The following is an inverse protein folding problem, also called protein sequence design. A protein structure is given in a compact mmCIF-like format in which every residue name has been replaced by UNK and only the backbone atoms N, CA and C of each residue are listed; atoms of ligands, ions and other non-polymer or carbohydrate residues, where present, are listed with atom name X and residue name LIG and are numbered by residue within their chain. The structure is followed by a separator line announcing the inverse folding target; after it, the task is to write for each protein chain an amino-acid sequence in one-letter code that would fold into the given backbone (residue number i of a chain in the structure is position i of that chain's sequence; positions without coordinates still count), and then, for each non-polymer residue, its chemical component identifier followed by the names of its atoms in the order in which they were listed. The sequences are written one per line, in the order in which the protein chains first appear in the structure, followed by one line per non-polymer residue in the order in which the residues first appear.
data_IF_930242357438
#
_entry.id   IF_930242357438
#
_cell.length_a   1.000
_cell.length_b   1.000
_cell.length_c   1.000
_cell.angle_alpha   90.00
_cell.angle_beta   90.00
_cell.angle_gamma   90.00
#
_symmetry.space_group_name_H-M   'P 1'
#
loop_
_entity.id
_entity.type
_entity.pdbx_description
1 polymer ?
#
# COMPACT_ATOMS: atom_id res chain seq x y z
N UNK A 1 -5.51 -0.69 11.51
CA UNK A 1 -6.52 -0.58 10.01
C UNK A 1 -6.42 0.32 9.03
N UNK A 2 -6.28 0.44 8.07
CA UNK A 2 -5.83 1.67 6.90
C UNK A 2 -6.89 2.50 6.50
N UNK A 3 -8.38 1.84 6.63
CA UNK A 3 -9.70 2.49 6.67
C UNK A 3 -9.79 2.15 5.14
N UNK A 4 -9.40 1.37 4.66
CA UNK A 4 -10.03 0.67 3.26
C UNK A 4 -10.11 -0.93 3.21
N UNK A 5 -10.43 -1.86 2.33
CA UNK A 5 -11.31 -3.31 2.36
C UNK A 5 -10.55 -3.87 1.24
N UNK A 6 -10.53 -5.04 1.58
CA UNK A 6 -10.22 -5.60 0.34
C UNK A 6 -11.49 -6.45 -0.47
N UNK A 7 -11.12 -5.90 -2.00
CA UNK A 7 -12.91 -6.61 -2.57
C UNK A 7 -12.60 -8.44 -2.31
N UNK A 8 -13.64 -8.70 -2.28
CA UNK A 8 -13.96 -10.31 -2.07
C UNK A 8 -13.69 -10.71 -3.43
N UNK A 9 -13.45 -11.87 -3.68
CA UNK A 9 -12.73 -12.53 -4.41
C UNK A 9 -12.90 -13.86 -4.55
N UNK A 10 -12.26 -14.98 -5.58
CA UNK A 10 -12.17 -16.07 -5.81
C UNK A 10 -11.32 -16.82 -4.55
N UNK A 11 -10.38 -16.19 -4.08
CA UNK A 11 -9.52 -16.65 -3.14
C UNK A 11 -9.92 -15.87 -1.19
N UNK A 12 -10.29 -14.97 -1.54
CA UNK A 12 -10.84 -14.59 -0.16
C UNK A 12 -12.24 -14.00 0.20
N UNK A 13 -12.84 -13.76 0.82
CA UNK A 13 -14.48 -13.26 1.50
C UNK A 13 -13.69 -11.60 1.22
N UNK A 14 -14.87 -10.88 1.88
CA UNK A 14 -14.57 -9.72 2.18
C UNK A 14 -13.78 -9.31 3.58
N UNK A 15 -12.73 -8.41 3.43
CA UNK A 15 -11.57 -8.70 4.84
C UNK A 15 -11.03 -7.05 4.88
N UNK A 16 -10.90 -6.78 5.67
CA UNK A 16 -10.47 -5.32 6.23
C UNK A 16 -8.78 -5.47 5.75
N UNK A 17 -8.36 -4.23 4.79
CA UNK A 17 -7.03 -3.43 4.84
C UNK A 17 -6.34 -3.36 5.84
N UNK A 18 -5.23 -4.34 6.33
CA UNK A 18 -4.53 -4.00 7.76
C UNK A 18 -3.33 -3.80 6.85
N UNK A 19 -2.32 -2.74 7.53
CA UNK A 19 -0.99 -2.42 7.39
C UNK A 19 -0.06 -2.61 8.61
N UNK A 20 1.18 -3.15 8.92
CA UNK A 20 1.09 -4.23 7.85
C UNK A 20 -0.05 -5.52 7.85
N UNK A 21 -0.03 -6.37 6.76
CA UNK A 21 -0.88 -7.19 6.81
C UNK A 21 -0.48 -8.71 7.53
N UNK A 22 -1.46 -8.70 8.13
CA UNK A 22 -0.77 -10.02 9.11
C UNK A 22 -0.52 -11.71 7.70
N UNK A 23 0.81 -12.16 8.04
CA UNK A 23 1.22 -12.99 6.97
C UNK A 23 0.64 -14.55 7.19
N UNK A 24 -1.15 -14.66 7.65
CA UNK A 24 -1.73 -15.78 7.87
C UNK A 24 -2.70 -15.34 6.57
N UNK A 25 -3.28 -14.46 6.25
CA UNK A 25 -4.37 -13.62 5.49
C UNK A 25 -3.33 -13.79 4.08
N UNK A 26 -1.94 -13.55 3.89
CA UNK A 26 -1.39 -12.88 2.78
C UNK A 26 -1.05 -14.74 2.63
N UNK A 27 -0.75 -15.71 3.24
CA UNK A 27 -0.66 -16.58 2.96
C UNK A 27 -1.73 -17.45 2.82
N UNK A 28 -2.77 -17.68 3.25
CA UNK A 28 -4.14 -18.52 2.60
C UNK A 28 -4.51 -17.49 1.23
N UNK A 29 -4.35 -16.43 0.92
CA UNK A 29 -4.75 -16.18 -0.73
C UNK A 29 -3.63 -16.76 -1.16
N UNK A 30 -2.77 -16.66 -1.13
CA UNK A 30 -1.68 -17.72 -1.85
C UNK A 30 -1.47 -19.09 -1.95
N UNK A 31 -1.91 -19.98 -1.11
CA UNK A 31 -2.20 -21.05 -0.81
C UNK A 31 -3.26 -21.37 -1.65
N UNK A 32 -4.52 -20.53 -1.35
CA UNK A 32 -5.72 -20.67 -2.01
C UNK A 32 -5.53 -20.39 -3.69
N UNK A 33 -4.60 -19.61 -4.55
CA UNK A 33 -4.42 -19.41 -5.70
C UNK A 33 -3.82 -20.75 -6.39
N UNK A 34 -2.83 -21.34 -5.52
CA UNK A 34 -2.03 -22.24 -5.97
C UNK A 34 -2.68 -23.98 -5.94
N UNK A 35 -3.76 -23.60 -4.84
CA UNK A 35 -4.36 -24.92 -4.92
C UNK A 35 -5.97 -24.83 -5.98
N UNK A 36 -5.99 -23.46 -6.58
CA UNK A 36 -7.15 -23.55 -7.80
C UNK A 36 -6.39 -23.69 -9.08
N UNK A 37 -5.21 -23.28 -8.85
CA UNK A 37 -4.35 -23.74 -10.43
C UNK A 37 -4.56 -25.00 -10.71
N UNK A 38 -4.13 -26.18 -9.68
CA UNK A 38 -3.52 -27.52 -9.24
C UNK A 38 -4.90 -27.76 -9.73
N UNK A 39 -6.22 -27.54 -9.26
CA UNK A 39 -7.93 -27.65 -9.76
C UNK A 39 -7.81 -27.75 -11.08
N UNK A 40 -7.61 -26.49 -11.86
CA UNK A 40 -7.89 -26.18 -12.96
C UNK A 40 -6.88 -27.33 -14.14
N UNK A 41 -5.60 -27.54 -13.70
CA UNK A 41 -4.55 -28.97 -14.44
C UNK A 41 -5.77 -30.24 -14.60
N UNK A 42 -5.56 -30.67 -13.07
CA UNK A 42 -6.71 -31.99 -12.48
C UNK A 42 -8.04 -31.68 -13.39
N UNK A 43 -8.84 -30.80 -13.65
CA UNK A 43 -9.96 -30.46 -14.84
C UNK A 43 -9.68 -31.16 -16.41
N UNK A 44 -8.35 -30.45 -16.41
CA UNK A 44 -8.18 -30.58 -18.11
C UNK A 44 -7.61 -32.30 -18.11
N UNK A 45 -6.62 -32.38 -17.09
CA UNK A 45 -6.23 -34.09 -17.61
C UNK A 45 -7.63 -35.04 -17.04
N UNK A 46 -8.59 -35.13 -16.44
CA UNK A 46 -9.79 -35.82 -16.41
C UNK A 46 -10.70 -35.43 -17.52
N UNK A 47 -10.78 -34.12 -18.31
CA UNK A 47 -11.50 -34.28 -19.43
C UNK A 47 -10.49 -35.24 -20.68
N UNK A 48 -9.44 -34.89 -20.53
CA UNK A 48 -8.64 -35.92 -21.51
C UNK A 48 -8.82 -36.80 -21.00
N UNK A 49 -9.09 -37.58 -19.90
CA UNK A 49 -8.94 -39.14 -19.60
C UNK A 49 -10.23 -39.82 -20.23
N UNK A 50 -11.02 -38.37 -19.76
CA UNK A 50 -12.56 -38.93 -20.29
C UNK A 50 -12.79 -39.15 -21.46
N UNK A 51 -12.09 -38.75 -22.36
CA UNK A 51 -12.28 -38.51 -24.06
C UNK A 51 -11.46 -40.07 -23.93
N UNK A 52 -10.03 -40.25 -23.88
CA UNK A 52 -9.70 -41.48 -24.04
C UNK A 52 -10.59 -42.19 -23.68
N UNK A 53 -11.18 -42.75 -22.73
CA UNK A 53 -11.82 -43.93 -22.54
C UNK A 53 -12.93 -43.96 -23.17
N UNK A 54 -13.65 -42.84 -23.99
CA UNK A 54 -14.43 -42.98 -24.44
C UNK A 54 -14.06 -43.47 -26.11
N UNK A 55 -13.29 -43.16 -26.75
CA UNK A 55 -12.34 -43.59 -27.91
C UNK A 55 -11.92 -44.75 -27.94
N UNK A 56 -11.18 -45.15 -26.34
CA UNK A 56 -10.97 -46.95 -26.38
C UNK A 56 -12.85 -47.69 -26.25
N UNK A 57 -13.55 -47.19 -25.78
CA UNK A 57 -14.91 -47.80 -25.78
C UNK A 57 -15.06 -48.23 -27.04
N UNK A 58 -15.21 -46.97 -28.45
CA UNK A 58 -15.46 -47.16 -29.60
C UNK A 58 -14.40 -47.59 -30.30
N UNK A 59 -13.46 -47.93 -30.22
CA UNK A 59 -12.25 -48.85 -30.99
C UNK A 59 -12.62 -50.33 -30.52
N UNK A 60 -12.90 -50.82 -29.28
CA UNK A 60 -12.84 -52.13 -28.82
C UNK A 60 -14.63 -52.70 -29.63
N UNK A 61 -15.63 -51.62 -29.63
CA UNK A 61 -16.68 -51.91 -30.09
C UNK A 61 -16.29 -52.04 -31.34
N UNK A 62 -15.56 -51.83 -32.34
CA UNK A 62 -15.50 -51.71 -34.21
C UNK A 62 -14.60 -52.70 -34.10
N UNK A 63 -13.99 -53.27 -33.34
CA UNK A 63 -13.06 -54.86 -33.35
C UNK A 63 -13.66 -56.09 -32.86
N UNK A 64 -14.63 -55.70 -31.84
CA UNK A 64 -15.83 -56.99 -31.61
C UNK A 64 -16.77 -56.82 -32.79
N UNK A 65 -16.76 -56.12 -33.17
CA UNK A 65 -17.89 -56.02 -34.11
C UNK A 65 -17.22 -57.29 -35.74
N UNK A 66 -15.57 -56.46 -36.37
CA UNK A 66 -14.95 -57.49 -36.88
C UNK A 66 -14.26 -58.38 -36.58
N UNK A 67 -14.05 -59.14 -35.08
CA UNK A 67 -13.89 -60.29 -34.88
C UNK A 67 -14.93 -61.58 -34.49
N UNK A 68 -16.22 -60.85 -34.50
CA UNK A 68 -17.65 -61.64 -35.01
C UNK A 68 -17.86 -61.93 -36.36
N UNK A 69 -17.28 -60.93 -37.28
CA UNK A 69 -17.41 -61.57 -38.59
C UNK A 69 -16.46 -62.58 -38.59
N UNK A 70 -15.15 -62.38 -38.68
CA UNK A 70 -14.14 -63.82 -38.51
C UNK A 70 -14.07 -64.60 -37.78
N UNK A 71 -15.25 -64.93 -36.83
CA UNK A 71 -15.51 -65.94 -36.30
C UNK A 71 -14.65 -66.14 -35.12
N UNK A 72 -14.15 -64.97 -34.34
CA UNK A 72 -13.66 -64.89 -33.37
C UNK A 72 -14.08 -64.25 -31.93
N UNK A 73 -14.22 -64.66 -31.16
CA UNK A 73 -14.48 -63.79 -29.77
C UNK A 73 -13.31 -62.86 -29.24
N UNK A 74 -13.82 -61.54 -29.00
CA UNK A 74 -12.66 -60.21 -28.39
C UNK A 74 -13.25 -60.03 -26.82
N UNK A 75 -12.94 -60.14 -25.73
CA UNK A 75 -13.40 -59.81 -24.68
C UNK A 75 -12.57 -58.18 -24.80
N UNK A 76 -14.32 -57.42 -23.99
CA UNK A 76 -13.97 -56.20 -23.85
C UNK A 76 -14.00 -55.25 -22.73
N UNK A 77 -12.76 -54.94 -22.45
CA UNK A 77 -12.89 -54.55 -21.48
C UNK A 77 -13.20 -53.12 -20.61
N UNK A 78 -13.40 -52.23 -21.93
CA UNK A 78 -13.83 -50.99 -22.38
C UNK A 78 -15.15 -50.58 -22.06
N UNK A 79 -15.36 -51.40 -23.24
CA UNK A 79 -16.93 -51.37 -23.56
C UNK A 79 -18.21 -52.41 -22.63
N UNK A 80 -17.44 -53.49 -22.24
CA UNK A 80 -18.80 -53.90 -21.05
C UNK A 80 -18.78 -53.39 -19.85
N UNK A 81 -17.51 -52.59 -19.25
CA UNK A 81 -17.39 -52.45 -17.67
C UNK A 81 -17.33 -50.76 -17.82
N UNK A 82 -18.40 -49.97 -18.96
CA UNK A 82 -17.58 -48.50 -19.39
C UNK A 82 -18.25 -47.73 -18.09
N UNK A 83 -19.18 -47.99 -17.71
CA UNK A 83 -19.52 -47.62 -16.24
C UNK A 83 -18.31 -46.94 -14.98
N UNK A 84 -17.90 -48.21 -15.01
CA UNK A 84 -16.75 -48.38 -13.74
C UNK A 84 -15.50 -47.75 -14.13
N UNK A 85 -15.20 -48.05 -15.33
CA UNK A 85 -13.94 -46.52 -15.70
C UNK A 85 -14.43 -45.41 -15.50
N UNK A 86 -15.47 -45.07 -15.98
CA UNK A 86 -16.16 -43.62 -16.20
C UNK A 86 -16.42 -43.01 -14.80
N UNK A 87 -16.90 -43.78 -13.71
CA UNK A 87 -17.61 -43.08 -12.44
C UNK A 87 -16.75 -42.88 -11.76
N UNK A 88 -15.56 -42.52 -11.22
CA UNK A 88 -14.50 -42.52 -10.59
C UNK A 88 -13.94 -40.84 -10.77
N UNK A 89 -14.10 -41.10 -12.20
CA UNK A 89 -13.59 -39.53 -12.98
C UNK A 89 -14.73 -38.76 -12.86
N UNK A 90 -16.18 -39.05 -13.34
CA UNK A 90 -17.36 -38.50 -13.12
C UNK A 90 -16.99 -37.82 -11.42
N UNK A 91 -16.96 -38.40 -10.29
CA UNK A 91 -16.86 -38.09 -8.51
C UNK A 91 -15.87 -37.26 -8.54
N UNK A 92 -14.98 -37.56 -9.20
CA UNK A 92 -13.51 -36.15 -9.31
C UNK A 92 -14.14 -35.07 -9.64
N UNK A 93 -14.73 -34.90 -10.96
CA UNK A 93 -15.21 -33.81 -11.48
C UNK A 93 -16.43 -33.06 -10.55
N UNK A 94 -17.73 -33.83 -9.81
CA UNK A 94 -18.63 -33.35 -8.79
C UNK A 94 -17.54 -32.48 -7.82
N UNK A 95 -16.69 -33.21 -6.80
CA UNK A 95 -15.80 -32.63 -6.17
C UNK A 95 -15.05 -31.43 -6.73
N UNK A 96 -14.26 -31.46 -7.58
CA UNK A 96 -14.01 -30.16 -8.18
C UNK A 96 -14.62 -29.10 -8.78
N UNK A 97 -16.38 -29.57 -8.89
CA UNK A 97 -17.62 -28.51 -9.24
C UNK A 97 -18.08 -27.95 -8.41
N UNK A 98 -17.90 -28.64 -7.10
CA UNK A 98 -18.50 -28.17 -5.60
C UNK A 98 -17.58 -27.20 -5.20
N UNK A 99 -15.66 -28.10 -5.55
CA UNK A 99 -14.77 -26.66 -5.09
C UNK A 99 -14.86 -25.29 -5.88
N UNK A 100 -14.91 -25.20 -6.92
CA UNK A 100 -15.62 -24.33 -7.81
C UNK A 100 -16.30 -22.80 -7.27
N UNK A 101 -17.51 -23.70 -6.51
CA UNK A 101 -18.67 -23.03 -6.30
C UNK A 101 -18.40 -22.62 -4.85
N UNK A 102 -17.82 -23.25 -4.20
CA UNK A 102 -17.23 -22.48 -2.91
C UNK A 102 -16.34 -21.26 -3.01
N UNK A 103 -15.64 -21.33 -4.03
CA UNK A 103 -15.28 -20.08 -4.79
C UNK A 103 -15.59 -19.14 -5.47
N UNK A 104 -16.72 -19.15 -6.72
CA UNK A 104 -18.00 -18.61 -6.32
C UNK A 104 -18.62 -17.71 -5.68
N UNK A 105 -18.91 -18.35 -4.38
CA UNK A 105 -19.56 -17.85 -3.25
C UNK A 105 -18.59 -17.09 -2.71
N UNK A 106 -17.55 -17.42 -2.24
CA UNK A 106 -16.55 -16.55 -2.00
C UNK A 106 -16.34 -14.93 -2.65
N UNK A 107 -16.24 -15.26 -3.89
CA UNK A 107 -16.59 -13.29 -4.61
C UNK A 107 -17.26 -12.70 -4.43
N UNK A 108 -19.07 -13.83 -4.61
CA UNK A 108 -20.18 -13.30 -4.66
C UNK A 108 -20.62 -12.65 -3.06
N UNK A 109 -19.95 -13.31 -2.08
CA UNK A 109 -19.91 -12.42 -0.43
C UNK A 109 -20.14 -11.27 0.01
N UNK A 110 -21.31 -10.72 0.11
CA UNK A 110 -21.52 -9.09 0.45
C UNK A 110 -20.55 -8.80 1.76
N UNK A 111 -20.22 -7.48 1.86
CA UNK A 111 -19.58 -7.36 3.01
C UNK A 111 -20.35 -7.01 4.10
N UNK A 112 -19.85 -7.54 5.10
CA UNK A 112 -20.90 -7.37 6.66
C UNK A 112 -20.63 -6.44 7.08
N UNK A 113 -22.10 -6.10 7.66
CA UNK A 113 -22.10 -4.73 8.46
C UNK A 113 -21.21 -4.64 8.96
N UNK A 114 -21.10 -4.90 10.46
CA UNK A 114 -20.01 -4.45 11.54
C UNK A 114 -18.66 -4.53 10.52
N UNK A 115 -18.19 -5.63 9.36
CA UNK A 115 -17.17 -4.74 9.11
C UNK A 115 -16.90 -3.37 8.21
N UNK A 116 -18.06 -2.77 7.78
CA UNK A 116 -18.50 -1.83 7.06
C UNK A 116 -17.97 -0.56 8.29
N UNK A 117 -18.65 -0.92 9.31
CA UNK A 117 -18.79 0.02 10.67
C UNK A 117 -17.39 0.19 11.07
N UNK A 118 -16.40 -0.73 11.42
CA UNK A 118 -15.27 -1.01 11.53
C UNK A 118 -14.27 -0.08 10.79
N UNK A 119 -14.54 -0.44 9.30
CA UNK A 119 -13.68 0.33 8.59
C UNK A 119 -14.03 1.85 8.42
N UNK A 120 -15.54 2.50 8.53
CA UNK A 120 -15.57 3.77 8.92
C UNK A 120 -15.37 4.48 9.93
N UNK A 121 -14.98 3.73 11.17
CA UNK A 121 -14.99 3.99 12.33
C UNK A 121 -12.90 4.14 12.08
N UNK A 122 -12.35 3.19 11.22
CA UNK A 122 -11.39 3.40 10.91
C UNK A 122 -10.55 4.73 10.38
N UNK A 123 -11.77 5.17 9.81
CA UNK A 123 -11.40 6.22 8.25
C UNK A 123 -11.49 7.34 9.47
N UNK A 124 -12.54 7.48 10.30
CA UNK A 124 -12.87 8.88 11.46
C UNK A 124 -11.50 8.98 12.26
N UNK A 125 -10.78 8.05 12.61
CA UNK A 125 -9.75 8.20 13.80
C UNK A 125 -9.10 8.09 12.99
N UNK A 126 -8.33 7.61 11.54
CA UNK A 126 -7.63 8.17 11.24
C UNK A 126 -7.92 9.67 10.48
N UNK A 127 -8.32 9.90 9.69
CA UNK A 127 -8.84 11.69 9.94
C UNK A 127 -8.89 12.44 11.25
N UNK A 128 -9.36 11.87 12.38
CA UNK A 128 -8.74 12.68 13.59
C UNK A 128 -7.37 12.72 14.40
N UNK A 129 -6.67 11.15 14.03
CA UNK A 129 -4.97 11.06 14.17
C UNK A 129 -4.47 12.75 13.23
N UNK A 130 -5.19 12.43 11.77
CA UNK A 130 -4.04 13.46 10.82
C UNK A 130 -4.48 14.38 11.39
N UNK A 131 -5.52 15.16 12.00
CA UNK A 131 -6.17 16.71 12.62
C UNK A 131 -4.95 16.44 13.91
N UNK A 132 -4.90 15.95 14.76
CA UNK A 132 -4.07 15.70 15.78
C UNK A 132 -2.92 16.41 15.67
N UNK A 133 -2.46 15.47 14.56
CA UNK A 133 -0.57 15.46 14.18
C UNK A 133 -0.82 16.41 13.91
N UNK A 134 -1.43 17.33 12.88
CA UNK A 134 -1.49 18.60 12.43
C UNK A 134 -0.93 19.95 13.04
N UNK A 135 -2.40 19.51 14.09
CA UNK A 135 -2.34 20.72 15.33
C UNK A 135 -0.99 20.66 16.32
N UNK A 136 -0.37 19.88 16.73
CA UNK A 136 0.90 19.06 16.94
C UNK A 136 2.27 20.43 15.94
N UNK A 137 2.31 20.06 15.01
CA UNK A 137 2.72 20.49 13.91
C UNK A 137 2.71 22.31 14.29
N UNK A 138 1.75 22.65 14.08
CA UNK A 138 1.57 24.42 14.83
C UNK A 138 1.51 24.21 15.76
N UNK A 139 1.42 23.64 16.82
CA UNK A 139 2.08 24.08 17.88
C UNK A 139 3.20 24.90 17.87
N UNK A 140 3.98 24.05 16.95
CA UNK A 140 5.72 23.84 17.09
C UNK A 140 6.14 22.47 17.42
N UNK A 141 5.70 21.29 17.55
CA UNK A 141 5.92 20.33 17.78
C UNK A 141 6.90 19.49 16.57
N UNK A 142 8.31 19.12 16.32
CA UNK A 142 8.72 18.62 15.94
C UNK A 142 8.35 16.89 15.05
N UNK A 143 7.56 17.11 14.06
CA UNK A 143 6.52 15.71 13.85
C UNK A 143 7.73 15.09 12.57
N UNK A 144 7.10 13.74 12.75
CA UNK A 144 7.99 12.90 12.00
C UNK A 144 7.41 13.33 10.33
N UNK A 145 6.28 13.91 10.25
CA UNK A 145 5.60 14.39 8.77
C UNK A 145 6.72 15.57 9.08
N UNK A 146 6.68 16.81 9.51
CA UNK A 146 7.60 17.64 9.44
C UNK A 146 8.81 17.54 8.92
N UNK A 147 9.69 16.80 10.09
CA UNK A 147 10.92 16.50 8.75
C UNK A 147 11.28 16.12 8.02
N UNK A 148 10.25 14.98 7.38
CA UNK A 148 10.32 14.68 6.46
C UNK A 148 10.50 15.71 5.08
N UNK A 149 9.19 16.75 5.91
CA UNK A 149 9.02 17.93 4.70
C UNK A 149 10.69 18.68 4.58
N UNK A 150 10.95 18.95 5.99
CA UNK A 150 12.28 19.85 5.70
C UNK A 150 12.89 19.40 4.98
N UNK A 151 13.37 17.88 5.20
CA UNK A 151 14.38 16.67 4.16
C UNK A 151 14.15 17.04 2.75
N UNK A 152 12.83 16.88 2.55
CA UNK A 152 13.07 17.10 0.96
C UNK A 152 13.59 18.53 0.18
N UNK A 153 14.28 18.14 -1.11
CA UNK A 153 15.12 18.99 -1.64
C UNK A 153 14.20 19.45 -3.36
N UNK A 154 14.24 20.29 -3.76
CA UNK A 154 14.10 20.62 -4.86
C UNK A 154 15.01 19.72 -6.03
N UNK A 155 14.43 19.13 -6.90
CA UNK A 155 14.59 18.15 -8.35
C UNK A 155 16.22 18.85 -8.37
N UNK A 156 17.11 17.88 -8.78
CA UNK A 156 18.50 18.06 -8.99
C UNK A 156 19.13 18.85 -10.04
N UNK A 157 18.18 19.04 -11.18
CA UNK A 157 18.12 19.85 -12.21
C UNK A 157 17.79 21.03 -12.09
N UNK A 158 16.52 21.46 -10.85
CA UNK A 158 16.50 22.99 -10.33
C UNK A 158 17.51 22.80 -9.46
N UNK A 159 17.86 22.25 -8.61
CA UNK A 159 19.14 22.30 -7.34
C UNK A 159 20.22 22.97 -7.79
N UNK A 160 20.62 22.53 -9.56
CA UNK A 160 21.80 22.94 -9.44
C UNK A 160 21.42 24.48 -10.36
N UNK A 161 19.97 24.70 -11.04
CA UNK A 161 20.47 25.97 -11.54
C UNK A 161 20.35 27.43 -10.42
N UNK A 162 19.62 26.74 -9.02
CA UNK A 162 19.47 27.31 -7.91
C UNK A 162 21.05 27.94 -7.37
N UNK A 163 20.72 29.53 -6.95
CA UNK A 163 21.83 29.99 -6.51
C UNK A 163 22.39 29.62 -4.58
N UNK A 164 22.85 29.92 -4.21
CA UNK A 164 22.74 29.17 -2.58
C UNK A 164 22.18 30.28 -1.85
N UNK A 165 21.38 31.58 -2.00
CA UNK A 165 20.30 32.23 -1.39
C UNK A 165 19.04 31.81 -1.14
N UNK A 166 18.62 31.41 -3.36
CA UNK A 166 17.79 30.38 -3.53
C UNK A 166 17.70 29.06 -2.85
N UNK A 167 18.28 28.37 -2.31
CA UNK A 167 18.47 27.11 -1.85
C UNK A 167 18.39 27.28 -0.15
N UNK A 168 18.68 28.27 0.34
CA UNK A 168 18.62 28.34 1.21
C UNK A 168 16.89 29.04 1.99
N UNK A 169 16.83 30.45 1.25
CA UNK A 169 15.02 30.43 1.36
C UNK A 169 13.84 29.38 1.02
N UNK A 170 14.61 28.59 0.07
CA UNK A 170 13.67 27.21 -0.15
C UNK A 170 13.32 26.40 1.30
N UNK A 171 14.57 25.88 1.43
CA UNK A 171 14.94 25.46 2.68
C UNK A 171 14.06 25.88 3.80
N UNK A 172 14.18 27.09 4.74
CA UNK A 172 13.42 28.20 5.26
C UNK A 172 12.04 27.90 4.73
N UNK A 173 11.10 27.84 3.53
CA UNK A 173 10.04 28.12 2.97
C UNK A 173 9.27 26.60 3.71
N UNK A 174 10.16 25.53 3.64
CA UNK A 174 9.49 24.33 3.90
C UNK A 174 9.15 23.92 5.38
N UNK A 175 9.54 24.72 6.36
CA UNK A 175 9.23 25.19 7.87
C UNK A 175 7.60 24.92 8.12
N UNK A 176 6.77 25.15 8.99
CA UNK A 176 5.83 25.05 9.21
C UNK A 176 5.07 26.44 9.52
N UNK A 177 5.79 27.64 10.31
CA UNK A 177 5.75 28.84 11.13
C UNK A 177 5.02 29.65 9.69
N UNK A 178 4.13 30.43 9.94
CA UNK A 178 3.85 31.17 9.22
C UNK A 178 3.80 32.30 9.03
N UNK A 179 5.00 32.45 10.54
CA UNK A 179 5.16 33.97 10.98
C UNK A 179 6.15 34.11 11.21
N UNK A 180 6.87 35.53 11.94
CA UNK A 180 8.21 35.87 11.42
C UNK A 180 9.06 35.21 9.97
N UNK A 181 10.18 35.66 9.99
CA UNK A 181 11.00 35.44 9.04
C UNK A 181 10.88 34.58 8.09
N UNK A 182 10.15 33.21 8.28
CA UNK A 182 9.74 32.33 7.89
C UNK A 182 8.59 32.93 6.45
N UNK A 183 7.63 33.38 7.50
CA UNK A 183 6.37 33.92 6.37
C UNK A 183 6.83 34.71 5.06
N UNK A 184 7.97 36.13 5.84
CA UNK A 184 8.68 36.55 5.07
C UNK A 184 9.25 35.87 3.52
N UNK A 185 9.94 35.31 3.76
CA UNK A 185 10.35 34.22 2.75
C UNK A 185 9.70 33.38 2.09
N UNK A 186 8.36 32.68 2.48
CA UNK A 186 7.51 32.31 2.09
C UNK A 186 6.98 33.49 0.63
N UNK A 187 6.56 34.61 1.23
CA UNK A 187 5.82 35.41 0.38
C UNK A 187 6.56 35.95 -0.65
N UNK A 188 8.30 36.17 -0.40
CA UNK A 188 8.92 36.59 -1.52
C UNK A 188 9.28 35.51 -2.35
N UNK A 189 8.73 33.87 -1.90
CA UNK A 189 8.93 33.40 -2.90
C UNK A 189 7.27 32.40 -3.79
N UNK A 190 6.26 33.62 -3.19
CA UNK A 190 4.67 33.72 -3.62
C UNK A 190 3.75 32.86 -3.25
N UNK A 191 4.20 32.23 -1.86
CA UNK A 191 3.28 31.50 -1.15
C UNK A 191 1.95 31.98 -0.70
N UNK A 192 0.83 31.72 -0.28
CA UNK A 192 -0.53 31.97 -0.22
C UNK A 192 -0.65 32.02 0.98
N UNK A 193 -0.53 32.61 2.09
CA UNK A 193 -0.40 32.64 3.83
C UNK A 193 -1.52 31.89 4.16
N UNK A 194 -1.94 31.28 4.97
CA UNK A 194 -3.41 31.28 5.76
C UNK A 194 -4.02 32.60 5.80
N UNK A 195 -3.30 32.82 6.80
CA UNK A 195 -3.19 34.58 7.73
C UNK A 195 -2.77 35.07 7.57
N UNK A 196 -2.43 35.80 5.92
CA UNK A 196 -1.58 37.30 5.14
C UNK A 196 -1.20 38.43 6.93
N UNK A 197 -1.66 38.34 7.66
CA UNK A 197 -2.22 39.34 8.65
C UNK A 197 -0.83 39.03 10.25
N UNK A 198 -0.80 38.05 10.03
CA UNK A 198 -0.19 36.85 11.05
C UNK A 198 0.85 37.71 11.50
N UNK A 199 1.71 38.01 10.88
CA UNK A 199 2.82 38.75 11.34
C UNK A 199 2.72 40.21 11.82
N UNK A 200 1.76 40.69 11.77
CA UNK A 200 1.39 42.17 12.49
C UNK A 200 0.88 41.67 14.09
N UNK A 201 0.45 40.39 14.52
CA UNK A 201 0.24 39.65 15.91
C UNK A 201 1.66 39.99 16.57
N UNK A 202 2.98 39.52 15.62
CA UNK A 202 4.51 39.35 16.05
C UNK A 202 5.34 41.10 16.15
N UNK A 203 4.44 41.68 15.56
CA UNK A 203 5.43 43.54 15.65
C UNK A 203 4.56 43.89 17.14
N UNK A 204 4.17 43.39 17.90
CA UNK A 204 4.07 43.49 19.11
C UNK A 204 2.23 45.01 19.24
N UNK A 205 2.05 45.40 20.43
CA UNK A 205 1.40 47.04 20.66
C UNK A 205 2.13 47.58 20.04
N UNK A 206 1.68 48.62 19.06
CA UNK A 206 2.94 49.86 19.04
C UNK A 206 3.63 50.00 20.61
N UNK A 207 3.24 50.34 21.49
CA UNK A 207 3.53 50.34 22.63
C UNK A 207 4.92 49.76 22.79
N UNK A 208 5.12 48.73 22.15
CA UNK A 208 6.44 48.04 22.97
C UNK A 208 7.32 47.38 21.65
N UNK A 209 7.24 48.32 20.47
CA UNK A 209 7.85 48.58 19.55
C UNK A 209 9.51 49.18 19.62
N UNK A 210 9.72 50.26 20.51
CA UNK A 210 10.61 50.14 21.05
C UNK A 210 11.48 49.64 21.96
N UNK A 211 11.30 48.72 22.72
CA UNK A 211 11.35 47.80 23.41
C UNK A 211 12.06 46.69 22.70
N UNK A 212 11.55 46.25 21.47
CA UNK A 212 11.84 44.87 20.51
C UNK A 212 13.00 45.49 19.68
N UNK A 213 13.07 46.76 19.09
CA UNK A 213 13.68 47.43 18.52
C UNK A 213 15.23 47.07 18.94
N UNK A 214 15.63 47.62 20.41
CA UNK A 214 16.43 47.56 21.37
C UNK A 214 16.58 46.42 21.47
N UNK A 215 16.08 45.34 21.86
CA UNK A 215 16.50 44.30 21.72
C UNK A 215 17.24 43.21 20.48
N UNK A 216 16.66 43.76 19.39
CA UNK A 216 16.90 42.85 17.88
C UNK A 216 18.51 43.99 17.86
N UNK A 217 18.20 44.96 17.98
CA UNK A 217 20.07 45.57 18.28
C UNK A 217 20.87 45.02 19.22
N UNK A 218 20.49 44.87 20.35
CA UNK A 218 21.62 43.86 20.73
C UNK A 218 21.73 42.41 20.85
N UNK A 219 20.81 41.71 20.12
CA UNK A 219 21.18 40.53 19.10
C UNK A 219 21.97 40.95 17.69
N UNK A 220 21.74 41.64 17.22
CA UNK A 220 22.64 41.89 16.16
C UNK A 220 23.91 42.11 16.84
N UNK A 221 24.51 43.21 17.73
CA UNK A 221 25.55 43.62 18.09
C UNK A 221 26.33 42.24 18.70
N UNK A 222 25.61 41.07 19.50
CA UNK A 222 26.07 39.92 19.62
C UNK A 222 25.93 38.99 19.22
N UNK A 223 25.04 38.95 17.90
CA UNK A 223 25.66 38.15 17.05
C UNK A 223 26.83 38.57 16.03
N UNK A 224 26.88 39.84 15.71
CA UNK A 224 28.55 40.56 15.18
C UNK A 224 29.50 40.16 16.11
N UNK A 225 29.29 40.23 17.30
CA UNK A 225 30.40 39.75 18.49
C UNK A 225 30.85 38.27 18.28
N UNK A 226 29.86 37.47 17.95
CA UNK A 226 30.42 36.30 17.57
C UNK A 226 30.54 35.76 16.34
N UNK A 227 30.32 36.51 15.53
CA UNK A 227 31.59 36.49 13.73
C UNK A 227 32.55 36.74 13.92
N UNK A 228 32.67 38.06 15.11
CA UNK A 228 34.41 38.49 14.78
C UNK A 228 35.14 37.78 15.54
N UNK A 229 34.31 37.25 16.64
CA UNK A 229 35.88 36.42 17.70
C UNK A 229 35.93 34.49 16.89
N UNK A 230 36.71 35.10 16.43
CA UNK A 230 37.62 33.19 16.07
C UNK A 230 37.04 32.35 17.01
N UNK A 231 36.73 31.04 16.53
CA UNK A 231 35.92 29.65 17.07
C UNK A 231 37.68 29.07 17.12
N UNK A 232 37.53 29.62 19.12
CA UNK A 232 38.81 28.67 19.71
C UNK A 232 38.38 27.63 19.99
N UNK A 233 38.16 26.33 18.88
CA UNK A 233 37.72 25.28 18.95
C UNK A 233 38.34 24.18 18.27
N UNK A 234 39.49 24.50 17.92
CA UNK A 234 40.65 23.77 17.81
C UNK A 234 41.76 23.12 18.54
N UNK A 235 41.87 22.45 19.59
CA UNK A 235 42.61 21.90 20.10
C UNK A 235 42.39 20.51 20.30
N UNK A 236 42.28 20.01 19.23
CA UNK A 236 42.81 18.78 19.18
C UNK A 236 44.68 18.37 19.52
N UNK A 237 44.85 18.21 20.90
CA UNK A 237 45.99 17.51 21.01
C UNK A 237 45.52 16.32 20.58
N UNK A 238 47.12 15.98 19.92
CA UNK A 238 47.68 14.74 19.25
C UNK A 238 48.18 13.77 20.66
N UNK A 239 47.88 13.46 21.47
CA UNK A 239 47.98 12.12 22.03
C UNK A 239 48.71 10.91 21.96
N UNK A 240 49.77 10.73 21.86
CA UNK A 240 50.61 9.45 21.24
C UNK A 240 50.21 7.92 21.75
#
# INVERSE_FOLDING_TARGET
MTGAYLKPSLYNKPLPRLVPQPLHITGMIVARRKARARRMVMHETLKEHMKLIDVERDVERSLAQQAEVEGTSLEQVYADDYGGWREPIINQFKQLSQSFELERQRAATPYPPELLEQIKAARREKVANKTRERERELRGEMTNRLLKQMRKSPPAHRLAKMSDRRRRMDAISRGVSEVGYVAKVKRALGFKLRDPDAWKAEMGRPEHKEMLDRMAEEIEKENVRRRSSPFDGDTASPER
#
